data_IF_995357111960
#
_entry.id   IF_995357111960
#
_cell.length_a   1.000
_cell.length_b   1.000
_cell.length_c   1.000
_cell.angle_alpha   90.00
_cell.angle_beta   90.00
_cell.angle_gamma   90.00
#
_symmetry.space_group_name_H-M   'P 1'
#
loop_
_entity.id
_entity.type
_entity.pdbx_description
1 polymer ?
#
# COMPACT_ATOMS: atom_id res chain seq x y z
N UNK A 1 -27.36 19.37 -34.86
CA UNK A 1 -26.10 20.30 -35.00
C UNK A 1 -24.95 19.67 -33.80
N UNK A 2 -23.80 19.78 -33.92
CA UNK A 2 -23.11 19.35 -32.91
C UNK A 2 -22.73 20.57 -31.75
N UNK A 3 -23.03 20.59 -30.82
CA UNK A 3 -22.56 21.60 -29.53
C UNK A 3 -21.10 21.24 -28.72
N UNK A 4 -20.03 22.00 -28.78
CA UNK A 4 -19.12 21.17 -28.03
C UNK A 4 -18.54 21.74 -26.73
N UNK A 5 -18.50 21.48 -25.72
CA UNK A 5 -18.17 22.27 -24.07
C UNK A 5 -16.77 21.45 -23.97
N UNK A 6 -15.63 22.02 -23.67
CA UNK A 6 -15.05 21.60 -23.08
C UNK A 6 -14.13 21.93 -21.53
N UNK A 7 -14.52 20.57 -20.83
CA UNK A 7 -13.93 20.78 -19.66
C UNK A 7 -12.02 21.02 -18.96
N UNK A 8 -12.02 21.22 -17.87
CA UNK A 8 -10.93 20.85 -16.97
C UNK A 8 -11.51 20.37 -16.08
N UNK A 9 -10.87 18.69 -15.97
CA UNK A 9 -10.82 17.99 -15.13
C UNK A 9 -9.86 18.26 -13.70
N UNK A 10 -10.66 18.67 -12.49
CA UNK A 10 -9.56 19.23 -11.44
C UNK A 10 -9.30 17.55 -10.58
N UNK A 11 -8.70 17.61 -9.36
CA UNK A 11 -8.92 16.79 -8.22
C UNK A 11 -9.92 16.77 -7.38
N UNK A 12 -10.61 17.89 -7.08
CA UNK A 12 -11.81 18.34 -7.12
C UNK A 12 -13.32 17.68 -7.35
N UNK A 13 -13.06 17.34 -8.50
CA UNK A 13 -14.30 16.16 -8.79
C UNK A 13 -14.52 14.93 -9.10
N UNK A 14 -13.49 14.12 -8.13
CA UNK A 14 -13.23 12.98 -7.86
C UNK A 14 -13.65 12.61 -6.96
N UNK A 15 -14.47 11.66 -6.48
CA UNK A 15 -14.61 10.45 -7.42
C UNK A 15 -15.19 10.58 -8.55
N UNK A 16 -16.69 11.48 -8.98
CA UNK A 16 -17.39 11.31 -9.78
C UNK A 16 -17.86 12.90 -10.85
N UNK A 17 -18.00 12.90 -11.69
CA UNK A 17 -18.43 14.04 -12.15
C UNK A 17 -19.43 13.88 -12.55
N UNK A 18 -20.64 14.89 -12.13
CA UNK A 18 -21.70 15.20 -13.14
C UNK A 18 -21.98 16.14 -13.57
N UNK A 19 -22.75 15.95 -14.85
CA UNK A 19 -23.06 17.22 -15.88
C UNK A 19 -24.12 17.00 -16.19
N UNK A 20 -25.05 18.46 -16.07
CA UNK A 20 -26.36 19.28 -16.39
C UNK A 20 -25.75 19.97 -17.43
N UNK A 21 -26.94 19.93 -18.24
CA UNK A 21 -27.30 20.47 -20.15
C UNK A 21 -28.84 20.97 -19.63
N UNK A 22 -28.99 21.69 -19.88
CA UNK A 22 -30.58 22.71 -19.89
C UNK A 22 -30.61 23.61 -21.09
N UNK A 23 -32.16 23.86 -21.12
CA UNK A 23 -32.39 24.57 -22.54
C UNK A 23 -33.62 25.25 -21.69
N UNK A 24 -34.22 26.18 -22.05
CA UNK A 24 -35.47 26.69 -21.98
C UNK A 24 -35.85 27.40 -23.28
N UNK A 25 -37.01 26.63 -23.88
CA UNK A 25 -37.90 27.16 -24.89
C UNK A 25 -38.99 28.12 -24.43
N UNK A 26 -39.18 29.20 -25.40
CA UNK A 26 -39.68 30.47 -25.59
C UNK A 26 -41.19 29.56 -24.82
N UNK A 27 -41.81 28.60 -24.73
CA UNK A 27 -42.81 27.64 -24.83
C UNK A 27 -42.76 28.16 -23.12
N UNK A 28 -41.71 28.50 -22.31
CA UNK A 28 -41.52 28.23 -21.43
C UNK A 28 -41.43 26.76 -20.51
N UNK A 29 -41.05 25.97 -21.48
CA UNK A 29 -40.92 24.43 -20.80
C UNK A 29 -38.99 24.53 -21.29
N UNK A 30 -39.18 23.12 -19.99
CA UNK A 30 -37.50 23.18 -19.58
C UNK A 30 -36.91 21.50 -20.45
N UNK A 31 -36.19 21.57 -21.33
CA UNK A 31 -35.48 20.44 -22.25
C UNK A 31 -34.36 19.99 -21.08
N UNK A 32 -33.74 18.94 -20.36
CA UNK A 32 -32.42 18.64 -19.82
C UNK A 32 -31.90 17.35 -20.32
N UNK A 33 -31.19 17.09 -20.06
CA UNK A 33 -29.76 16.10 -19.92
C UNK A 33 -28.50 15.88 -18.64
N UNK A 34 -28.65 14.65 -17.95
CA UNK A 34 -27.41 14.40 -17.47
C UNK A 34 -26.43 13.82 -17.94
N UNK A 35 -25.65 13.78 -17.16
CA UNK A 35 -24.53 12.51 -17.37
C UNK A 35 -23.55 12.22 -16.58
N UNK A 36 -23.16 10.66 -16.15
CA UNK A 36 -22.46 10.70 -15.30
C UNK A 36 -20.72 9.89 -15.67
N UNK A 37 -19.65 11.09 -15.17
CA UNK A 37 -18.05 10.34 -15.62
C UNK A 37 -17.48 9.85 -14.36
N UNK A 38 -17.23 8.63 -14.56
CA UNK A 38 -16.24 8.27 -13.34
C UNK A 38 -14.97 8.95 -13.70
N UNK A 39 -14.35 9.74 -12.55
CA UNK A 39 -13.06 10.27 -12.15
C UNK A 39 -11.97 9.56 -11.34
N UNK A 40 -11.10 9.53 -11.98
CA UNK A 40 -9.66 8.99 -10.93
C UNK A 40 -9.71 10.01 -9.58
N UNK A 41 -9.38 8.84 -8.54
CA UNK A 41 -9.22 9.39 -7.59
C UNK A 41 -7.75 9.86 -6.86
N UNK A 42 -7.62 11.41 -7.88
CA UNK A 42 -6.75 11.62 -7.73
C UNK A 42 -6.69 13.00 -6.75
N UNK A 43 -5.49 12.85 -5.57
CA UNK A 43 -5.80 13.79 -4.36
C UNK A 43 -4.57 15.14 -5.19
N UNK A 44 -4.87 16.14 -4.39
CA UNK A 44 -4.80 17.71 -5.28
C UNK A 44 -3.69 17.46 -4.64
N UNK A 45 -2.91 17.23 -3.44
CA UNK A 45 -1.72 17.54 -3.34
C UNK A 45 -0.56 16.36 -3.94
N UNK A 46 0.20 17.23 -4.86
CA UNK A 46 1.22 15.91 -5.29
C UNK A 46 2.65 15.47 -4.88
N UNK A 47 2.51 14.27 -4.02
CA UNK A 47 3.90 13.96 -3.81
C UNK A 47 4.11 13.24 -4.49
N UNK A 48 5.70 13.30 -4.00
CA UNK A 48 6.77 12.66 -5.00
C UNK A 48 7.73 12.12 -3.76
N UNK A 49 7.90 10.54 -3.82
CA UNK A 49 9.44 10.59 -2.92
C UNK A 49 10.31 9.27 -3.57
N UNK A 50 11.45 9.54 -3.79
CA UNK A 50 12.62 8.47 -4.15
C UNK A 50 14.01 8.38 -3.72
N UNK A 51 14.71 7.81 -3.94
CA UNK A 51 15.52 7.50 -3.38
C UNK A 51 16.96 8.24 -4.64
N UNK A 52 18.07 8.56 -4.24
CA UNK A 52 19.13 8.31 -4.65
C UNK A 52 20.29 8.60 -4.07
N UNK A 53 20.61 6.93 -4.27
CA UNK A 53 20.82 6.00 -5.22
C UNK A 53 19.76 5.40 -5.31
N UNK A 54 19.17 4.26 -5.68
CA UNK A 54 18.11 3.22 -5.56
C UNK A 54 18.48 2.13 -4.86
N UNK A 55 19.80 1.56 -4.87
CA UNK A 55 20.51 0.53 -4.44
C UNK A 55 22.11 1.22 -3.38
N UNK A 56 22.31 0.40 -2.83
CA UNK A 56 22.99 1.06 -1.84
C UNK A 56 24.10 -0.31 -1.07
N UNK A 57 24.97 -0.19 -0.08
CA UNK A 57 25.34 -1.51 0.81
C UNK A 57 25.06 -0.84 2.11
N UNK A 58 24.43 -2.37 2.93
CA UNK A 58 24.61 -1.97 4.62
C UNK A 58 25.44 -0.88 4.95
N UNK A 59 24.51 0.01 6.27
CA UNK A 59 25.77 1.30 7.03
C UNK A 59 26.14 2.29 6.42
N UNK A 60 26.14 2.04 4.49
CA UNK A 60 25.98 3.81 4.01
C UNK A 60 24.94 4.48 4.42
N UNK A 61 25.42 5.71 3.27
CA UNK A 61 24.12 6.51 3.28
C UNK A 61 23.38 6.23 2.42
N UNK A 62 22.00 7.09 2.29
CA UNK A 62 21.79 7.27 0.53
C UNK A 62 20.45 8.74 0.77
N UNK A 63 20.06 9.37 -0.06
CA UNK A 63 19.32 10.61 -0.04
C UNK A 63 17.72 10.34 -0.53
N UNK A 64 17.06 10.68 0.47
CA UNK A 64 15.56 10.68 0.22
C UNK A 64 15.10 11.90 -0.32
N UNK A 65 14.71 11.89 -1.32
CA UNK A 65 14.25 13.17 -1.92
C UNK A 65 12.79 13.27 -1.82
N UNK A 66 11.59 14.15 -1.11
CA UNK A 66 10.85 14.23 -0.60
C UNK A 66 9.97 15.41 -1.53
N UNK A 67 9.28 15.53 -2.54
CA UNK A 67 8.62 16.76 -3.39
C UNK A 67 7.11 16.69 -2.64
N UNK A 68 6.26 17.78 -2.52
CA UNK A 68 5.22 17.97 -2.34
C UNK A 68 4.73 19.81 -2.30
N UNK A 69 4.02 20.21 -2.30
CA UNK A 69 3.18 21.39 -2.02
C UNK A 69 4.12 21.97 -0.97
N UNK A 70 4.64 23.22 -1.15
CA UNK A 70 5.19 24.46 -0.32
C UNK A 70 5.10 24.32 1.04
N UNK A 71 5.87 23.83 1.69
CA UNK A 71 4.83 24.09 3.51
C UNK A 71 3.76 23.04 3.92
N UNK A 72 3.98 21.85 3.45
CA UNK A 72 3.49 20.76 3.52
C UNK A 72 4.20 19.96 4.66
N UNK A 73 3.26 19.44 5.82
CA UNK A 73 3.63 18.72 6.60
C UNK A 73 3.60 16.94 6.20
N UNK A 74 4.50 16.33 5.71
CA UNK A 74 4.30 14.87 5.66
C UNK A 74 4.73 14.27 6.22
N UNK A 75 4.30 13.09 7.02
CA UNK A 75 5.01 11.62 7.12
C UNK A 75 5.70 10.36 6.12
N UNK A 76 6.64 9.99 7.07
CA UNK A 76 7.55 9.27 5.77
C UNK A 76 7.54 7.63 6.51
N UNK A 77 7.06 6.62 5.50
CA UNK A 77 7.67 5.36 6.27
C UNK A 77 8.12 4.76 5.12
N UNK A 78 9.02 3.39 5.84
CA UNK A 78 9.98 2.55 5.44
C UNK A 78 10.00 1.29 5.99
N UNK A 79 9.73 0.26 5.78
CA UNK A 79 9.35 -0.82 6.00
C UNK A 79 10.18 -2.05 5.04
N UNK A 80 10.73 -2.96 5.59
CA UNK A 80 11.20 -4.17 4.89
C UNK A 80 10.07 -4.89 4.25
N UNK A 81 10.09 -5.09 2.88
CA UNK A 81 9.63 -6.05 2.21
C UNK A 81 8.87 -7.07 2.62
N UNK A 82 9.57 -7.83 3.73
CA UNK A 82 9.05 -8.92 4.41
C UNK A 82 7.65 -8.87 5.18
N UNK A 83 7.53 -7.64 5.72
CA UNK A 83 6.77 -6.54 6.53
C UNK A 83 5.31 -7.04 5.76
N UNK A 84 5.48 -6.47 4.78
CA UNK A 84 4.33 -6.13 3.79
C UNK A 84 3.67 -7.09 3.11
N UNK A 85 4.53 -8.44 2.79
CA UNK A 85 4.17 -9.63 2.64
C UNK A 85 3.17 -10.33 3.39
N UNK A 86 3.69 -10.00 4.22
CA UNK A 86 2.25 -10.60 6.04
C UNK A 86 1.20 -9.81 6.43
N UNK A 87 1.33 -8.43 5.48
CA UNK A 87 -0.53 -7.84 5.84
C UNK A 87 0.00 -6.57 4.55
N UNK A 88 -0.52 -7.29 2.98
CA UNK A 88 -0.59 -6.19 2.18
C UNK A 88 -2.28 -5.60 1.94
N UNK A 89 -3.18 -5.94 2.74
CA UNK A 89 -4.48 -5.22 2.74
C UNK A 89 -4.24 -3.82 3.89
N UNK A 90 -3.69 -3.85 4.92
CA UNK A 90 -3.23 -2.93 5.42
C UNK A 90 -2.44 -1.46 4.83
N UNK A 91 -2.06 -1.42 2.94
CA UNK A 91 -1.31 -0.43 2.89
C UNK A 91 -2.63 0.65 1.97
N UNK A 92 -1.93 1.76 2.58
CA UNK A 92 -3.05 3.50 2.32
C UNK A 92 -2.78 3.66 0.58
N UNK A 93 -3.76 3.69 0.37
CA UNK A 93 -4.34 3.80 -1.05
C UNK A 93 -5.02 4.93 -1.16
N UNK A 94 -5.13 5.14 -2.02
CA UNK A 94 -5.79 6.61 -3.13
C UNK A 94 -7.56 6.22 -2.66
N UNK A 95 -7.97 4.92 -3.04
CA UNK A 95 -9.30 4.58 -3.12
C UNK A 95 -9.81 4.37 -1.78
N UNK A 96 -8.86 4.19 -0.09
CA UNK A 96 -8.38 4.05 0.82
C UNK A 96 -9.45 5.40 1.41
N UNK A 97 -8.58 6.37 1.18
CA UNK A 97 -9.28 7.45 1.41
C UNK A 97 -10.36 8.42 1.13
N UNK A 98 -10.60 8.35 -0.22
CA UNK A 98 -11.91 8.56 -1.19
C UNK A 98 -13.28 7.26 -0.17
N UNK A 99 -13.03 6.65 0.18
CA UNK A 99 -13.89 5.38 0.55
C UNK A 99 -14.04 6.25 2.20
N UNK A 100 -13.63 6.80 2.43
CA UNK A 100 -13.91 7.37 4.32
C UNK A 100 -14.61 8.61 3.90
N UNK A 101 -14.41 8.94 2.77
CA UNK A 101 -15.44 10.14 2.81
C UNK A 101 -17.27 9.72 2.91
N UNK A 102 -17.87 10.29 3.60
CA UNK A 102 -19.36 10.21 4.39
C UNK A 102 -20.43 10.13 3.14
N UNK A 103 -20.27 11.15 1.98
CA UNK A 103 -21.00 11.48 1.15
C UNK A 103 -20.10 11.47 0.27
N UNK A 104 -20.33 10.63 -1.26
CA UNK A 104 -19.05 10.56 -2.01
C UNK A 104 -20.19 11.22 -3.53
N UNK A 105 -21.57 10.66 -3.45
CA UNK A 105 -22.77 10.90 -4.11
C UNK A 105 -23.92 11.06 -3.62
N UNK A 106 -24.81 12.09 -4.20
CA UNK A 106 -26.30 12.53 -4.10
C UNK A 106 -27.02 11.78 -5.21
N UNK A 107 -28.06 10.86 -4.43
CA UNK A 107 -29.03 10.58 -5.40
C UNK A 107 -30.53 10.76 -4.69
N UNK A 108 -31.60 11.15 -6.00
CA UNK A 108 -32.96 11.60 -5.38
C UNK A 108 -32.59 12.61 -3.95
N UNK A 109 -33.83 12.67 -3.39
CA UNK A 109 -33.91 13.48 -2.28
C UNK A 109 -33.96 12.84 -1.11
N UNK A 110 -32.97 11.62 -1.37
CA UNK A 110 -32.79 10.79 0.13
C UNK A 110 -31.71 11.32 0.58
N UNK A 111 -31.56 11.53 2.01
CA UNK A 111 -30.83 11.80 3.39
C UNK A 111 -30.58 10.80 4.40
N UNK A 112 -29.86 10.00 4.30
CA UNK A 112 -29.83 9.03 5.14
C UNK A 112 -31.29 8.37 5.12
N UNK A 113 -31.65 7.65 6.20
CA UNK A 113 -33.14 6.93 5.96
C UNK A 113 -34.07 8.15 6.02
N UNK A 114 -34.08 9.32 5.49
CA UNK A 114 -35.16 10.15 5.24
C UNK A 114 -35.50 10.35 3.83
N UNK A 115 -36.71 10.04 3.28
CA UNK A 115 -36.87 11.28 1.99
C UNK A 115 -37.89 12.35 2.20
N UNK A 116 -37.05 13.14 1.33
CA UNK A 116 -37.07 14.57 1.53
C UNK A 116 -37.81 15.07 -0.08
N UNK A 117 -39.00 14.04 -0.62
CA UNK A 117 -39.55 14.74 -1.81
C UNK A 117 -40.58 15.30 -1.40
N UNK A 118 -41.27 16.38 -1.89
CA UNK A 118 -43.27 17.04 -1.64
C UNK A 118 -43.71 16.18 -2.44
N UNK A 119 -45.31 16.29 -1.96
CA UNK A 119 -46.00 15.12 -3.05
C UNK A 119 -46.42 16.52 -4.08
N UNK A 120 -46.29 15.85 -5.77
CA UNK A 120 -46.75 16.88 -6.55
C UNK A 120 -48.06 17.37 -6.48
N UNK A 121 -48.13 18.51 -6.15
CA UNK A 121 -49.20 19.36 -5.99
C UNK A 121 -49.98 20.07 -7.30
N UNK A 122 -49.47 19.77 -8.26
CA UNK A 122 -50.09 20.51 -9.38
C UNK A 122 -51.83 19.30 -9.94
N UNK A 123 -52.42 20.07 -10.32
CA UNK A 123 -53.36 18.81 -10.63
C UNK A 123 -53.61 18.33 -11.77
N UNK A 124 -53.57 17.11 -12.13
CA UNK A 124 -53.33 16.13 -13.33
C UNK A 124 -54.48 16.72 -13.95
N UNK A 125 -54.32 16.75 -15.59
CA UNK A 125 -55.16 17.27 -17.06
C UNK A 125 -56.46 16.19 -17.08
N UNK A 126 -57.67 16.79 -17.26
CA UNK A 126 -58.21 15.64 -17.99
C UNK A 126 -58.54 16.39 -18.98
N UNK A 127 -58.55 14.96 -20.08
CA UNK A 127 -58.39 15.20 -21.31
C UNK A 127 -59.50 14.42 -21.99
N UNK A 128 -60.26 14.81 -22.74
CA UNK A 128 -61.52 13.96 -23.61
C UNK A 128 -60.74 12.97 -24.53
N UNK A 129 -61.78 11.99 -25.00
CA UNK A 129 -61.20 11.31 -25.99
C UNK A 129 -61.64 12.14 -27.48
N UNK A 130 -60.91 12.06 -28.74
CA UNK A 130 -60.76 13.26 -29.86
C UNK A 130 -61.44 11.57 -30.55
N UNK A 131 -61.92 11.79 -31.54
CA UNK A 131 -62.50 11.24 -32.50
C UNK A 131 -62.39 11.89 -33.85
N UNK A 132 -61.30 11.18 -34.82
CA UNK A 132 -60.84 12.12 -35.86
C UNK A 132 -61.22 10.69 -37.60
N UNK A 133 -61.67 10.57 -37.79
CA UNK A 133 -61.69 9.73 -39.13
C UNK A 133 -62.66 8.60 -38.76
N UNK A 134 -63.46 8.33 -37.79
CA UNK A 134 -64.56 7.54 -37.42
C UNK A 134 -63.03 6.23 -35.80
N UNK A 135 -62.06 6.63 -36.27
CA UNK A 135 -60.95 6.37 -34.85
C UNK A 135 -60.95 7.23 -33.81
N UNK A 136 -60.92 6.80 -32.29
CA UNK A 136 -61.19 7.30 -31.19
C UNK A 136 -59.79 6.92 -30.76
N UNK A 137 -59.29 8.33 -30.08
CA UNK A 137 -58.28 8.41 -29.79
C UNK A 137 -57.88 8.94 -28.23
N UNK A 138 -57.48 7.95 -27.51
CA UNK A 138 -57.98 7.83 -25.97
C UNK A 138 -56.42 8.81 -25.60
N UNK A 139 -56.29 10.30 -24.71
CA UNK A 139 -55.49 10.43 -24.21
C UNK A 139 -54.33 9.63 -22.99
N UNK A 140 -53.54 8.56 -23.56
CA UNK A 140 -52.69 8.30 -22.47
C UNK A 140 -51.52 8.90 -21.64
N UNK A 141 -51.35 8.75 -20.30
CA UNK A 141 -49.78 9.04 -19.86
C UNK A 141 -48.84 8.08 -20.92
N UNK A 142 -47.72 9.18 -20.97
CA UNK A 142 -46.52 8.55 -21.23
C UNK A 142 -45.56 7.53 -19.65
N UNK A 143 -45.84 6.56 -19.94
CA UNK A 143 -45.61 5.49 -19.02
C UNK A 143 -44.06 5.23 -19.41
N UNK A 144 -43.37 5.18 -18.37
CA UNK A 144 -42.18 5.14 -17.81
C UNK A 144 -41.19 6.25 -18.58
N UNK A 145 -41.46 7.34 -19.60
CA UNK A 145 -40.59 8.31 -20.03
C UNK A 145 -40.30 9.32 -18.52
N UNK A 146 -39.45 9.42 -18.42
CA UNK A 146 -38.84 10.19 -17.14
C UNK A 146 -38.80 11.88 -18.04
N UNK A 147 -39.13 12.73 -16.70
CA UNK A 147 -38.88 14.33 -17.47
C UNK A 147 -37.81 14.92 -16.55
N UNK A 148 -37.77 16.50 -16.90
CA UNK A 148 -36.87 17.25 -16.50
C UNK A 148 -36.72 17.27 -15.02
N UNK A 149 -37.51 17.13 -14.02
CA UNK A 149 -37.57 17.02 -12.61
C UNK A 149 -37.62 16.27 -12.24
N UNK A 150 -37.30 14.73 -13.15
CA UNK A 150 -36.63 13.36 -12.50
C UNK A 150 -35.11 13.48 -12.96
N UNK A 151 -34.85 14.21 -14.02
CA UNK A 151 -33.69 14.44 -13.95
C UNK A 151 -33.00 14.72 -13.19
N UNK A 152 -33.52 16.09 -13.05
CA UNK A 152 -32.63 17.44 -11.50
C UNK A 152 -32.81 16.83 -9.76
N UNK A 153 -33.77 15.50 -9.95
CA UNK A 153 -34.12 14.90 -8.99
C UNK A 153 -32.91 14.05 -8.42
N UNK A 154 -32.61 12.98 -9.57
CA UNK A 154 -31.61 11.77 -9.93
C UNK A 154 -30.37 13.10 -9.26
N UNK A 155 -29.84 14.22 -9.65
CA UNK A 155 -28.68 15.17 -9.85
C UNK A 155 -29.03 15.33 -8.05
N UNK A 156 -30.09 15.16 -7.32
CA UNK A 156 -29.97 15.59 -6.27
C UNK A 156 -30.46 17.31 -5.97
N UNK A 157 -30.86 17.87 -6.97
CA UNK A 157 -31.28 19.27 -7.43
C UNK A 157 -32.43 19.70 -7.29
N UNK A 158 -33.00 20.44 -6.00
CA UNK A 158 -34.24 21.02 -5.82
C UNK A 158 -34.51 22.49 -6.31
N UNK A 159 -34.97 22.77 -7.36
CA UNK A 159 -35.13 23.65 -8.37
C UNK A 159 -36.42 24.10 -8.28
N UNK A 160 -36.00 25.61 -7.88
CA UNK A 160 -37.41 26.40 -7.73
C UNK A 160 -37.11 27.43 -9.58
N UNK A 161 -38.28 26.83 -9.84
CA UNK A 161 -38.45 27.79 -11.45
C UNK A 161 -40.15 28.11 -11.88
N UNK A 162 -40.24 28.83 -12.55
CA UNK A 162 -41.45 29.33 -13.23
C UNK A 162 -41.99 28.79 -14.57
N UNK A 163 -40.45 28.31 -14.61
CA UNK A 163 -40.98 27.09 -16.10
C UNK A 163 -41.17 25.33 -15.79
N UNK A 164 -41.91 25.15 -16.53
CA UNK A 164 -42.65 23.30 -16.78
C UNK A 164 -41.77 22.79 -16.82
N UNK A 165 -41.07 22.14 -15.81
CA UNK A 165 -40.03 20.62 -15.54
C UNK A 165 -40.04 19.51 -15.27
N UNK A 166 -42.37 19.67 -15.07
CA UNK A 166 -42.87 18.31 -14.74
C UNK A 166 -43.52 18.35 -16.21
N UNK A 167 -43.62 16.80 -16.73
CA UNK A 167 -44.60 16.01 -17.62
C UNK A 167 -46.08 16.49 -17.06
N UNK A 168 -47.04 16.52 -18.06
CA UNK A 168 -48.38 16.34 -17.72
C UNK A 168 -48.89 15.44 -17.38
N UNK A 169 -49.31 14.63 -15.92
CA UNK A 169 -50.15 13.64 -15.60
C UNK A 169 -51.64 14.02 -16.03
N UNK A 170 -52.10 12.56 -16.71
CA UNK A 170 -53.25 12.75 -17.61
C UNK A 170 -54.18 11.95 -16.00
N UNK A 171 -55.49 12.33 -15.67
CA UNK A 171 -56.68 11.94 -14.85
C UNK A 171 -56.87 10.39 -14.82
N UNK A 172 -56.01 9.21 -14.71
CA UNK A 172 -56.00 8.12 -14.66
C UNK A 172 -56.69 7.37 -13.36
N UNK A 173 -58.00 6.46 -14.20
CA UNK A 173 -58.59 6.01 -12.69
C UNK A 173 -58.44 4.34 -12.94
N UNK A 174 -57.15 3.70 -12.65
CA UNK A 174 -57.00 2.07 -12.42
C UNK A 174 -57.22 1.13 -11.44
N UNK A 175 -58.38 0.55 -11.51
CA UNK A 175 -58.64 -0.60 -10.16
C UNK A 175 -57.18 -1.29 -10.27
N UNK A 176 -56.37 -0.99 -9.39
CA UNK A 176 -54.76 -1.57 -8.87
C UNK A 176 -54.82 -3.15 -8.78
N UNK A 177 -53.96 -3.51 -9.61
CA UNK A 177 -53.28 -4.84 -9.05
C UNK A 177 -51.97 -4.87 -9.02
N UNK A 178 -51.22 -5.60 -8.46
CA UNK A 178 -49.92 -5.88 -7.80
C UNK A 178 -48.90 -6.92 -8.70
N UNK A 179 -48.40 -6.60 -9.12
CA UNK A 179 -47.88 -7.70 -9.56
C UNK A 179 -45.45 -7.56 -9.24
N UNK A 180 -45.48 -8.74 -8.32
CA UNK A 180 -44.01 -8.91 -7.88
C UNK A 180 -42.71 -9.45 -8.90
N UNK A 181 -41.93 -9.00 -9.31
CA UNK A 181 -40.51 -9.45 -9.25
C UNK A 181 -39.67 -9.71 -8.14
N UNK A 182 -38.72 -11.13 -8.48
CA UNK A 182 -38.05 -11.82 -7.80
C UNK A 182 -36.90 -11.15 -8.51
N UNK A 183 -35.42 -11.07 -7.41
CA UNK A 183 -34.11 -11.60 -7.79
C UNK A 183 -33.63 -12.64 -8.69
N UNK A 184 -32.91 -12.74 -9.51
CA UNK A 184 -31.98 -14.23 -9.45
C UNK A 184 -30.69 -13.86 -9.36
N UNK A 185 -29.47 -14.47 -9.56
CA UNK A 185 -28.15 -14.17 -9.60
C UNK A 185 -27.64 -15.20 -10.05
N UNK A 186 -26.46 -14.80 -11.27
CA UNK A 186 -25.51 -15.69 -11.94
C UNK A 186 -23.92 -15.24 -11.77
N UNK A 187 -23.42 -16.58 -11.17
CA UNK A 187 -22.05 -15.92 -11.56
C UNK A 187 -21.10 -17.46 -11.73
N UNK A 188 -20.15 -17.29 -11.81
CA UNK A 188 -18.65 -18.44 -12.40
C UNK A 188 -17.39 -17.62 -12.56
N UNK A 189 -16.80 -18.40 -11.71
CA UNK A 189 -15.01 -18.45 -12.21
C UNK A 189 -14.69 -18.30 -13.38
N UNK A 190 -12.71 -18.27 -13.76
CA UNK A 190 -11.61 -17.87 -13.25
C UNK A 190 -10.59 -17.79 -14.59
N UNK A 191 -9.33 -17.68 -14.59
CA UNK A 191 -8.41 -17.86 -13.83
C UNK A 191 -7.34 -17.27 -14.44
N UNK A 192 -6.36 -16.29 -13.49
CA UNK A 192 -4.39 -16.24 -14.73
C UNK A 192 -3.94 -15.20 -15.33
N UNK A 193 -2.79 -15.06 -15.98
CA UNK A 193 -1.14 -15.39 -14.97
C UNK A 193 -0.55 -13.63 -15.57
N UNK A 194 0.54 -13.46 -14.49
CA UNK A 194 1.37 -12.26 -14.70
C UNK A 194 2.48 -12.82 -15.40
N UNK A 195 3.48 -11.55 -16.07
CA UNK A 195 4.94 -11.99 -16.18
C UNK A 195 5.33 -10.53 -16.02
N UNK A 196 6.68 -10.18 -16.12
CA UNK A 196 7.38 -8.64 -15.76
C UNK A 196 9.01 -8.87 -15.78
N UNK A 197 9.52 -8.47 -17.66
CA UNK A 197 10.84 -8.10 -17.02
C UNK A 197 11.24 -6.84 -17.18
N UNK A 198 12.35 -6.72 -16.51
CA UNK A 198 12.77 -5.49 -16.52
C UNK A 198 14.53 -5.51 -16.07
N UNK A 199 15.64 -5.49 -16.90
CA UNK A 199 16.96 -6.00 -16.54
C UNK A 199 17.83 -4.61 -16.24
N UNK A 200 18.56 -4.52 -15.37
CA UNK A 200 19.65 -3.59 -14.99
C UNK A 200 20.95 -3.99 -14.81
N UNK A 201 21.44 -3.61 -14.82
CA UNK A 201 23.17 -4.31 -14.36
C UNK A 201 23.99 -3.74 -13.41
N UNK A 202 25.18 -4.46 -12.70
CA UNK A 202 25.92 -4.28 -11.37
C UNK A 202 26.78 -2.83 -11.84
N UNK A 203 27.26 -2.02 -10.74
CA UNK A 203 28.39 -1.53 -10.57
C UNK A 203 28.97 -1.60 -9.38
N UNK A 204 29.86 -2.10 -8.72
CA UNK A 204 30.53 -2.11 -7.61
C UNK A 204 31.56 -1.43 -7.33
N UNK A 205 32.30 -1.05 -6.29
CA UNK A 205 33.40 0.30 -5.91
C UNK A 205 33.96 -0.44 -4.97
N UNK A 206 34.97 0.19 -3.96
CA UNK A 206 36.18 0.21 -3.83
C UNK A 206 36.22 0.07 -2.00
N UNK A 207 36.99 -0.82 -1.49
CA UNK A 207 36.81 -2.07 -0.59
C UNK A 207 36.80 -1.07 0.95
N UNK A 208 35.76 -1.89 1.84
CA UNK A 208 35.42 -1.28 3.33
C UNK A 208 35.19 -2.81 4.08
N UNK A 209 35.28 -2.67 5.41
CA UNK A 209 34.53 -3.98 5.90
C UNK A 209 32.87 -3.91 6.49
N UNK A 210 32.18 -4.56 6.39
CA UNK A 210 31.08 -5.14 6.59
C UNK A 210 30.57 -5.02 8.05
N UNK A 211 30.36 -4.59 8.96
CA UNK A 211 29.84 -4.83 10.42
C UNK A 211 28.46 -4.82 10.92
N UNK A 212 27.36 -5.85 10.57
CA UNK A 212 26.11 -5.66 10.45
C UNK A 212 25.23 -6.14 12.27
N UNK A 213 24.45 -4.77 12.37
CA UNK A 213 23.91 -5.20 13.67
C UNK A 213 22.68 -4.83 13.28
N UNK A 214 21.75 -3.90 12.97
CA UNK A 214 20.87 -2.90 12.50
C UNK A 214 20.07 -3.55 12.13
N UNK A 215 19.44 -4.42 12.26
CA UNK A 215 18.10 -5.10 11.73
C UNK A 215 17.19 -5.08 11.94
N UNK A 216 16.71 -3.78 12.00
CA UNK A 216 15.05 -3.20 11.88
C UNK A 216 13.81 -3.98 11.19
N UNK A 217 12.77 -3.93 11.24
CA UNK A 217 11.59 -4.25 10.69
C UNK A 217 11.15 -2.99 9.84
N UNK A 218 10.86 -1.71 10.87
CA UNK A 218 10.92 -0.15 9.96
C UNK A 218 12.11 0.34 10.48
N UNK A 219 12.49 1.19 8.76
CA UNK A 219 13.57 1.69 8.70
C UNK A 219 13.54 3.44 9.33
N UNK A 220 12.40 4.01 8.23
CA UNK A 220 12.11 5.52 8.20
C UNK A 220 10.48 5.59 9.16
N UNK A 221 10.44 6.65 9.94
CA UNK A 221 9.08 6.30 10.76
C UNK A 221 9.36 7.87 10.67
N UNK A 222 8.95 8.72 10.31
CA UNK A 222 9.46 10.41 10.58
C UNK A 222 8.48 11.01 10.16
N UNK A 223 8.27 12.58 10.70
CA UNK A 223 7.23 13.73 10.14
C UNK A 223 7.98 14.87 9.52
N UNK A 224 8.32 15.17 8.50
CA UNK A 224 9.10 16.54 7.69
C UNK A 224 8.33 17.36 7.34
N UNK A 225 8.56 18.69 7.28
CA UNK A 225 8.63 19.61 6.92
C UNK A 225 8.47 20.56 5.45
N UNK A 226 7.61 20.38 4.62
CA UNK A 226 8.73 20.74 3.12
C UNK A 226 8.95 22.21 3.32
N UNK A 227 9.65 22.77 2.32
CA UNK A 227 9.90 23.80 2.28
C UNK A 227 9.08 24.85 1.56
N UNK A 228 9.56 25.72 1.55
CA UNK A 228 9.18 26.84 0.29
C UNK A 228 9.25 26.88 -1.25
N UNK A 229 9.59 25.48 -1.52
CA UNK A 229 10.14 25.35 -2.97
C UNK A 229 9.49 24.24 -3.48
N UNK A 230 8.89 23.58 -2.36
CA UNK A 230 8.15 22.18 -2.64
C UNK A 230 9.29 21.00 -2.30
N UNK A 231 10.37 21.28 -2.07
CA UNK A 231 11.38 19.58 -1.57
C UNK A 231 11.67 19.86 -0.35
N UNK A 232 11.86 18.24 0.19
CA UNK A 232 12.33 18.14 1.36
C UNK A 232 13.69 16.44 1.19
N UNK A 233 15.00 17.32 1.20
CA UNK A 233 16.18 15.83 1.30
C UNK A 233 16.64 15.41 2.62
N UNK A 234 16.41 14.40 2.56
CA UNK A 234 17.01 13.62 3.83
C UNK A 234 18.23 12.48 3.61
N UNK A 235 19.57 12.74 3.84
CA UNK A 235 20.04 11.42 4.81
C UNK A 235 20.15 10.71 5.55
N UNK A 236 19.83 9.75 4.84
CA UNK A 236 19.75 8.26 5.80
C UNK A 236 20.43 7.16 5.53
N UNK A 237 20.64 6.42 6.57
CA UNK A 237 21.68 5.55 7.10
C UNK A 237 21.02 4.34 6.65
N UNK A 238 21.37 3.52 5.78
CA UNK A 238 21.13 1.90 5.14
C UNK A 238 21.01 1.05 6.19
N UNK A 239 20.06 0.35 6.64
CA UNK A 239 20.02 -0.72 7.94
C UNK A 239 20.68 -1.61 7.39
N UNK A 240 21.24 -2.88 8.14
CA UNK A 240 21.90 -3.55 7.58
C UNK A 240 21.61 -5.24 7.12
N UNK A 241 20.08 -4.91 7.06
CA UNK A 241 19.21 -5.92 6.58
C UNK A 241 19.36 -6.07 4.76
N UNK A 242 19.94 -6.71 4.61
CA UNK A 242 19.92 -6.91 2.79
C UNK A 242 18.90 -7.45 2.43
N UNK A 243 17.97 -6.78 1.90
CA UNK A 243 16.81 -6.46 1.60
C UNK A 243 16.13 -5.81 0.58
N UNK A 244 15.02 -6.02 -0.11
CA UNK A 244 14.33 -4.59 -1.09
C UNK A 244 13.24 -3.60 0.11
N UNK A 245 14.02 -2.87 0.15
CA UNK A 245 12.82 -1.91 1.39
C UNK A 245 12.20 -1.11 0.37
N UNK A 246 10.87 -0.72 1.34
CA UNK A 246 9.01 -0.04 0.37
C UNK A 246 9.14 1.01 1.19
N UNK A 247 9.40 1.81 0.82
CA UNK A 247 8.85 3.44 1.26
C UNK A 247 7.43 4.28 0.62
N UNK A 248 6.95 5.29 1.35
CA UNK A 248 6.22 5.68 1.37
C UNK A 248 5.74 7.04 1.50
N UNK A 249 4.97 8.16 1.24
CA UNK A 249 4.83 9.76 2.08
C UNK A 249 3.30 9.71 2.24
N UNK A 250 2.95 10.46 3.21
CA UNK A 250 1.24 11.24 3.03
C UNK A 250 1.55 12.37 3.59
N UNK A 251 1.17 13.94 2.52
CA UNK A 251 1.63 14.97 2.88
C UNK A 251 -0.37 15.46 2.86
N UNK A 252 0.24 16.80 4.18
CA UNK A 252 -1.18 17.31 4.11
C UNK A 252 -0.66 18.68 4.09
N UNK A 253 -1.53 19.64 3.49
CA UNK A 253 -1.27 21.29 3.31
C UNK A 253 -2.15 21.90 3.66
N UNK A 254 -2.08 23.54 3.93
CA UNK A 254 -3.56 23.91 4.08
C UNK A 254 -3.83 24.76 2.48
N UNK A 255 -3.23 24.60 1.84
CA UNK A 255 -3.67 25.81 0.37
C UNK A 255 -4.13 24.62 -0.39
N UNK A 256 -3.53 23.23 -0.39
CA UNK A 256 -3.45 21.99 -1.48
C UNK A 256 -4.09 21.01 -0.68
N UNK A 257 -4.53 20.84 0.22
CA UNK A 257 -4.86 19.24 1.34
C UNK A 257 -4.13 18.24 0.83
N UNK A 258 -5.06 17.41 0.99
CA UNK A 258 -3.98 15.46 1.52
C UNK A 258 -3.62 15.40 -0.21
N UNK A 259 -2.09 14.77 0.09
CA UNK A 259 -1.33 13.85 -0.74
C UNK A 259 -0.37 13.13 -0.71
N UNK A 260 -0.62 11.53 -1.37
CA UNK A 260 0.13 10.55 -1.12
C UNK A 260 0.94 10.52 -2.65
N UNK A 261 2.20 9.47 -2.07
CA UNK A 261 3.07 9.30 -2.97
C UNK A 261 3.04 7.94 -3.66
N UNK A 262 3.56 7.12 -4.26
CA UNK A 262 3.19 6.29 -4.98
C UNK A 262 4.64 5.44 -3.96
N UNK A 263 4.38 3.59 -3.51
CA UNK A 263 5.44 2.93 -3.20
C UNK A 263 6.73 3.11 -3.86
N UNK A 264 7.96 3.90 -3.43
CA UNK A 264 9.09 3.45 -3.74
C UNK A 264 9.71 2.63 -3.28
N UNK A 265 10.66 1.99 -4.34
CA UNK A 265 11.38 0.52 -3.97
C UNK A 265 13.01 1.39 -3.31
N UNK A 266 13.79 0.60 -2.37
CA UNK A 266 15.44 0.80 -2.30
C UNK A 266 15.93 -0.47 -1.70
N UNK A 267 17.51 -0.93 -2.43
CA UNK A 267 17.41 -2.04 -2.17
C UNK A 267 18.90 -1.81 -1.46
N UNK A 268 18.85 -2.72 -0.32
CA UNK A 268 19.86 -2.53 0.26
C UNK A 268 20.80 -4.06 0.05
N UNK A 269 21.59 -4.43 -1.07
CA UNK A 269 22.52 -5.22 -1.27
C UNK A 269 24.03 -5.19 -1.06
N UNK A 270 24.42 -6.83 -1.00
CA UNK A 270 26.12 -7.01 -0.84
C UNK A 270 26.05 -8.13 -1.43
N UNK A 271 27.25 -8.60 -2.27
CA UNK A 271 27.35 -9.04 -3.25
C UNK A 271 27.63 -10.42 -2.44
N UNK A 272 28.43 -10.60 -1.56
CA UNK A 272 29.31 -11.77 -0.35
C UNK A 272 28.73 -11.27 0.84
N UNK A 273 28.26 -12.23 1.51
CA UNK A 273 27.86 -11.72 2.94
C UNK A 273 27.15 -13.34 3.85
N UNK A 274 27.07 -12.95 5.08
CA UNK A 274 26.62 -14.01 5.52
C UNK A 274 25.01 -13.94 6.19
N UNK A 275 24.53 -14.97 6.22
CA UNK A 275 23.03 -14.81 6.78
C UNK A 275 22.93 -15.95 7.84
N UNK A 276 22.53 -15.71 9.21
CA UNK A 276 21.98 -16.28 10.21
C UNK A 276 20.55 -16.71 10.72
N UNK A 277 20.33 -18.13 10.47
CA UNK A 277 19.00 -18.68 10.53
C UNK A 277 18.74 -19.02 12.20
N UNK A 278 18.37 -18.35 12.84
CA UNK A 278 17.88 -18.78 14.27
C UNK A 278 16.14 -18.69 14.62
N UNK A 279 15.68 -19.34 16.13
CA UNK A 279 14.25 -19.07 15.88
C UNK A 279 14.38 -17.91 16.53
N UNK A 280 12.87 -17.28 16.97
CA UNK A 280 12.50 -16.27 17.51
C UNK A 280 13.53 -15.99 19.02
N UNK A 281 12.88 -17.16 19.56
CA UNK A 281 13.33 -17.45 21.06
C UNK A 281 14.28 -18.69 21.25
N UNK A 282 14.47 -19.37 22.42
CA UNK A 282 15.12 -20.38 22.77
C UNK A 282 15.11 -20.78 24.59
N UNK A 283 14.83 -22.13 25.05
CA UNK A 283 15.16 -22.03 26.78
C UNK A 283 16.25 -22.25 26.91
N UNK A 284 16.48 -21.25 28.14
CA UNK A 284 17.87 -21.76 28.89
C UNK A 284 18.59 -23.54 28.84
N UNK A 285 19.62 -23.96 28.91
CA UNK A 285 19.88 -25.00 28.88
C UNK A 285 19.52 -25.61 27.60
N UNK A 286 19.04 -25.51 27.21
CA UNK A 286 18.32 -26.67 25.96
C UNK A 286 19.28 -26.25 24.85
N UNK A 287 19.49 -26.68 23.41
CA UNK A 287 20.08 -26.85 22.81
C UNK A 287 19.32 -26.76 21.51
N UNK A 288 20.23 -25.85 20.84
CA UNK A 288 19.64 -25.20 18.95
C UNK A 288 20.51 -25.44 18.20
N UNK A 289 20.00 -25.06 16.85
CA UNK A 289 21.20 -25.45 15.75
C UNK A 289 21.11 -23.91 15.06
N UNK A 290 22.38 -23.05 15.69
CA UNK A 290 22.65 -22.21 14.64
C UNK A 290 22.87 -22.37 13.52
N UNK A 291 22.56 -21.96 12.13
CA UNK A 291 22.99 -22.39 11.12
C UNK A 291 23.79 -20.25 10.59
N UNK A 292 24.80 -20.42 9.86
CA UNK A 292 25.50 -19.61 9.07
C UNK A 292 25.42 -19.98 7.66
N UNK A 293 24.70 -19.05 6.68
CA UNK A 293 24.64 -19.52 5.53
C UNK A 293 25.41 -18.72 4.55
N UNK A 294 26.42 -18.67 3.75
CA UNK A 294 27.28 -18.19 3.29
C UNK A 294 26.47 -17.84 1.68
N UNK A 295 26.50 -16.55 1.48
CA UNK A 295 26.24 -16.66 -0.33
C UNK A 295 26.86 -15.71 -0.94
N UNK A 296 27.18 -16.59 -2.21
CA UNK A 296 27.87 -15.76 -2.94
C UNK A 296 27.10 -15.18 -4.72
N UNK A 297 28.03 -13.86 -4.95
CA UNK A 297 26.56 -13.51 -6.00
C UNK A 297 27.78 -12.65 -6.65
N UNK A 298 29.19 -12.78 -6.33
CA UNK A 298 30.22 -12.37 -7.22
C UNK A 298 30.25 -13.28 -8.70
N UNK A 299 31.11 -12.74 -9.64
CA UNK A 299 30.99 -13.03 -10.94
C UNK A 299 32.25 -14.39 -11.11
N UNK A 300 32.71 -14.77 -9.90
CA UNK A 300 33.69 -15.58 -9.39
C UNK A 300 33.88 -16.06 -8.37
N UNK A 301 34.54 -17.31 -8.36
CA UNK A 301 34.49 -18.10 -6.76
C UNK A 301 35.11 -17.60 -5.85
N UNK A 302 34.86 -17.72 -4.87
CA UNK A 302 35.87 -16.91 -3.27
C UNK A 302 36.26 -18.26 -2.25
N UNK A 303 37.01 -18.07 -1.72
CA UNK A 303 37.31 -19.22 -0.70
C UNK A 303 37.24 -18.39 0.42
N UNK A 304 36.87 -19.23 1.49
CA UNK A 304 36.37 -17.94 2.56
C UNK A 304 36.38 -18.72 4.14
N UNK A 305 36.85 -18.23 5.13
CA UNK A 305 36.97 -18.56 6.40
C UNK A 305 35.57 -18.42 7.13
N UNK A 306 35.15 -18.98 7.63
CA UNK A 306 33.57 -18.71 8.63
C UNK A 306 33.94 -18.94 10.11
N UNK A 307 34.18 -18.16 11.04
CA UNK A 307 34.17 -18.57 12.78
C UNK A 307 32.39 -17.87 13.22
N UNK A 308 32.24 -18.42 14.26
CA UNK A 308 31.57 -17.60 15.72
C UNK A 308 32.28 -17.61 16.84
N UNK A 309 32.01 -16.02 17.14
CA UNK A 309 33.03 -15.80 18.37
C UNK A 309 32.25 -16.25 19.54
N UNK A 310 33.41 -16.68 20.63
CA UNK A 310 33.26 -17.55 21.55
C UNK A 310 33.20 -16.63 22.55
N UNK A 311 31.53 -16.91 23.29
CA UNK A 311 31.09 -15.87 24.63
C UNK A 311 30.98 -16.93 26.30
N UNK A 312 30.61 -16.00 26.59
CA UNK A 312 30.70 -16.58 28.32
C UNK A 312 28.80 -16.67 28.25
N UNK A 313 28.21 -16.50 27.48
CA UNK A 313 26.60 -16.52 27.76
C UNK A 313 25.88 -17.53 27.32
N UNK A 314 26.91 -18.09 26.44
CA UNK A 314 26.53 -20.09 25.39
C UNK A 314 27.92 -20.95 25.24
N UNK A 315 27.37 -21.89 25.09
CA UNK A 315 28.22 -23.20 24.51
C UNK A 315 27.67 -23.01 22.98
N UNK A 316 28.64 -23.24 22.43
CA UNK A 316 28.88 -23.68 20.70
C UNK A 316 29.89 -24.61 20.73
N UNK A 317 29.25 -25.98 19.65
CA UNK A 317 30.37 -26.81 19.39
C UNK A 317 29.69 -27.04 17.72
N UNK A 318 30.35 -27.07 16.81
CA UNK A 318 30.26 -26.98 15.26
C UNK A 318 29.83 -29.03 14.89
N UNK A 319 28.23 -28.27 14.29
CA UNK A 319 28.16 -30.14 13.78
C UNK A 319 28.76 -31.02 12.89
N UNK A 320 29.86 -30.60 11.92
CA UNK A 320 30.68 -31.00 11.00
C UNK A 320 32.07 -30.61 11.62
N UNK A 321 33.36 -31.32 11.54
CA UNK A 321 34.87 -31.05 11.59
C UNK A 321 35.33 -29.45 11.08
N UNK A 322 35.08 -28.42 11.56
CA UNK A 322 35.39 -26.85 10.97
C UNK A 322 36.34 -27.55 9.86
N UNK A 323 36.58 -26.62 8.54
CA UNK A 323 37.00 -26.77 7.68
C UNK A 323 37.99 -25.67 7.72
N UNK A 324 39.35 -25.05 7.68
CA UNK A 324 39.96 -23.85 8.09
C UNK A 324 39.55 -23.02 7.11
N UNK A 325 38.92 -23.43 5.93
CA UNK A 325 38.70 -22.29 4.58
C UNK A 325 37.47 -23.52 3.50
N UNK A 326 36.66 -22.84 2.90
CA UNK A 326 34.91 -23.74 2.47
C UNK A 326 35.38 -23.05 0.97
N UNK A 327 34.91 -23.69 -0.17
CA UNK A 327 34.73 -22.83 -1.84
C UNK A 327 33.29 -22.63 -1.74
N UNK A 328 32.93 -21.30 -2.46
CA UNK A 328 31.76 -21.03 -2.85
C UNK A 328 31.67 -20.41 -4.06
N UNK A 329 31.79 -20.87 -5.04
CA UNK A 329 31.33 -20.44 -6.19
C UNK A 329 30.05 -19.54 -7.04
N UNK A 330 30.11 -19.23 -7.93
CA UNK A 330 29.36 -17.92 -8.03
C UNK A 330 27.21 -18.60 -8.47
N UNK A 331 26.88 -17.89 -7.51
CA UNK A 331 25.51 -18.11 -7.07
C UNK A 331 25.20 -19.37 -6.14
N UNK A 332 26.37 -19.88 -5.60
CA UNK A 332 26.47 -21.53 -4.63
C UNK A 332 26.18 -20.45 -3.21
N UNK A 333 26.03 -21.43 -2.51
CA UNK A 333 25.80 -21.15 -0.83
C UNK A 333 26.49 -22.23 0.04
N UNK A 334 26.96 -21.93 1.20
CA UNK A 334 27.74 -23.16 1.90
C UNK A 334 26.93 -22.39 3.33
N UNK A 335 26.20 -24.00 3.59
CA UNK A 335 25.56 -23.48 5.36
C UNK A 335 26.87 -24.37 6.24
N UNK A 336 27.27 -23.55 7.15
CA UNK A 336 27.66 -24.14 8.46
C UNK A 336 26.91 -23.80 9.27
N UNK A 337 27.17 -25.07 10.56
CA UNK A 337 25.86 -24.73 11.79
C UNK A 337 27.00 -25.40 13.34
N UNK A 338 26.36 -24.91 14.20
CA UNK A 338 26.99 -25.10 15.84
C UNK A 338 25.72 -25.24 16.15
N UNK A 339 25.76 -26.30 17.01
CA UNK A 339 25.07 -26.75 18.17
C UNK A 339 24.87 -26.10 19.73
N UNK A 340 24.50 -25.04 19.90
CA UNK A 340 24.44 -24.12 20.92
C UNK A 340 23.60 -24.09 21.97
N UNK A 341 23.78 -24.24 23.21
CA UNK A 341 23.50 -24.32 24.15
C UNK A 341 23.05 -22.35 25.10
N UNK A 342 22.61 -22.12 25.26
CA UNK A 342 22.56 -20.55 26.40
C UNK A 342 22.66 -21.16 27.54
N UNK A 343 23.15 -20.05 28.69
CA UNK A 343 23.75 -19.79 29.69
C UNK A 343 22.81 -18.82 30.28
N UNK A 344 22.95 -17.69 30.00
CA UNK A 344 22.73 -16.60 30.02
C UNK A 344 21.09 -16.55 30.04
N UNK A 345 20.34 -15.65 30.63
CA UNK A 345 19.11 -15.28 30.47
C UNK A 345 18.58 -13.82 29.46
N UNK A 346 17.90 -13.67 28.96
CA UNK A 346 17.64 -12.26 27.96
C UNK A 346 18.16 -12.38 26.22
N UNK A 347 18.24 -11.12 26.52
CA UNK A 347 18.95 -11.05 24.81
C UNK A 347 20.49 -11.51 24.69
N UNK A 348 21.06 -12.54 24.41
CA UNK A 348 22.02 -12.83 23.89
C UNK A 348 22.41 -12.62 22.40
N UNK A 349 23.89 -12.09 22.43
CA UNK A 349 24.35 -11.72 21.16
C UNK A 349 25.44 -13.09 20.18
N UNK A 350 24.77 -13.05 19.27
CA UNK A 350 25.79 -13.85 18.43
C UNK A 350 26.60 -12.99 17.46
N UNK A 351 27.85 -13.63 16.90
CA UNK A 351 28.38 -12.43 16.06
C UNK A 351 29.32 -13.63 15.58
N UNK A 352 29.33 -13.70 14.30
CA UNK A 352 29.74 -14.65 13.43
C UNK A 352 30.14 -13.53 11.92
N UNK A 353 31.65 -14.24 11.86
CA UNK A 353 32.59 -13.02 10.79
C UNK A 353 32.86 -14.25 9.83
N UNK A 354 32.62 -14.29 8.46
CA UNK A 354 32.85 -14.69 7.38
C UNK A 354 34.25 -13.59 6.40
N UNK A 355 35.27 -14.15 6.10
CA UNK A 355 36.14 -13.72 5.51
C UNK A 355 36.94 -14.33 3.90
N UNK A 356 36.80 -13.39 3.38
CA UNK A 356 37.71 -13.96 1.74
C UNK A 356 38.68 -13.86 1.58
N UNK A 357 39.35 -15.13 2.08
CA UNK A 357 41.22 -15.71 1.68
C UNK A 357 41.51 -15.03 0.68
N UNK A 358 42.86 -14.28 0.44
CA UNK A 358 43.83 -13.75 -0.36
C UNK A 358 44.86 -15.25 -1.00
N UNK A 359 44.57 -15.99 -0.35
CA UNK A 359 45.29 -17.28 -0.19
C UNK A 359 44.89 -17.86 -1.64
N UNK A 360 45.98 -17.70 -2.69
CA UNK A 360 45.97 -18.59 -3.73
C UNK A 360 45.45 -19.94 -3.62
N UNK A 361 44.79 -20.52 -2.78
CA UNK A 361 44.69 -21.72 -3.04
C UNK A 361 43.35 -22.42 -4.10
N UNK A 362 43.09 -22.69 -5.41
CA UNK A 362 42.14 -22.42 -6.15
C UNK A 362 40.83 -23.99 -5.65
N UNK A 363 39.80 -22.98 -5.73
CA UNK A 363 38.58 -23.90 -5.67
C UNK A 363 38.21 -25.52 -6.60
N UNK A 364 39.22 -26.31 -6.92
CA UNK A 364 39.40 -27.20 -7.11
C UNK A 364 40.26 -26.48 -8.78
N UNK A 365 39.59 -26.45 -9.86
CA UNK A 365 39.76 -25.80 -11.27
C UNK A 365 39.73 -24.12 -11.39
N UNK A 366 38.85 -23.78 -10.26
CA UNK A 366 38.55 -22.21 -10.58
C UNK A 366 39.68 -21.50 -10.10
N UNK A 367 40.11 -20.35 -10.32
CA UNK A 367 40.41 -18.97 -9.89
C UNK A 367 40.22 -18.48 -8.94
N UNK A 368 40.06 -18.44 -7.69
CA UNK A 368 39.55 -17.44 -6.61
C UNK A 368 40.07 -16.40 -6.54
N UNK A 369 39.22 -15.24 -6.58
CA UNK A 369 39.09 -13.96 -6.49
C UNK A 369 38.75 -13.49 -4.84
N UNK A 370 39.12 -12.24 -4.73
CA UNK A 370 38.54 -11.61 -3.39
C UNK A 370 38.18 -10.14 -3.91
N UNK A 371 37.38 -10.19 -3.35
CA UNK A 371 36.04 -8.72 -3.25
C UNK A 371 37.20 -7.71 -3.49
N UNK A 372 36.87 -6.28 -3.67
CA UNK A 372 37.42 -5.12 -3.71
C UNK A 372 35.98 -4.54 -2.55
N UNK A 373 35.09 -5.41 -1.96
CA UNK A 373 34.13 -4.98 -1.34
C UNK A 373 33.80 -5.64 -0.46
N UNK A 374 33.66 -5.61 1.14
CA UNK A 374 33.05 -6.60 1.99
C UNK A 374 34.12 -7.77 2.30
N UNK A 375 35.59 -7.41 2.00
CA UNK A 375 36.29 -8.69 2.02
C UNK A 375 36.17 -9.93 3.24
N UNK A 376 35.53 -8.97 4.20
CA UNK A 376 35.01 -9.10 6.01
C UNK A 376 33.68 -8.95 5.88
N UNK A 377 32.83 -9.54 6.09
CA UNK A 377 31.48 -9.63 6.75
C UNK A 377 31.33 -10.33 8.22
N UNK A 378 30.40 -8.95 8.95
CA UNK A 378 30.40 -9.66 10.21
C UNK A 378 29.36 -9.48 10.43
N UNK A 379 28.39 -10.14 11.30
CA UNK A 379 26.97 -10.30 11.32
C UNK A 379 26.57 -10.71 13.05
N UNK A 380 26.03 -9.53 13.98
CA UNK A 380 26.09 -10.03 15.06
C UNK A 380 24.25 -9.98 15.37
N UNK A 381 23.67 -10.71 15.71
CA UNK A 381 22.18 -10.70 16.30
C UNK A 381 21.86 -11.01 17.77
N UNK A 382 20.92 -10.61 18.05
CA UNK A 382 19.93 -10.97 19.54
C UNK A 382 19.51 -12.23 19.45
N UNK A 383 19.29 -12.45 20.15
CA UNK A 383 18.30 -13.69 20.26
C UNK A 383 17.81 -13.79 21.81
N UNK A 384 16.85 -13.60 21.92
CA UNK A 384 15.83 -14.20 23.13
C UNK A 384 16.37 -15.34 23.80
N UNK A 385 16.54 -15.32 24.89
CA UNK A 385 16.91 -16.72 26.08
C UNK A 385 15.90 -16.37 27.40
N UNK A 386 14.65 -17.42 27.04
CA UNK A 386 13.92 -17.52 28.20
C UNK A 386 14.04 -18.47 28.71
N UNK A 387 13.93 -18.46 30.46
CA UNK A 387 14.06 -19.56 31.59
C UNK A 387 12.87 -20.85 31.56
N UNK A 388 14.10 -21.58 31.65
CA UNK A 388 13.26 -22.96 31.74
C UNK A 388 11.93 -22.99 32.62
N UNK A 389 11.22 -23.77 32.02
CA UNK A 389 9.55 -24.34 32.95
C UNK A 389 8.30 -24.11 31.88
N UNK A 390 7.52 -23.79 32.79
CA UNK A 390 6.01 -23.08 32.11
C UNK A 390 5.51 -22.13 32.96
N UNK A 391 5.20 -21.04 32.16
CA UNK A 391 4.65 -19.45 32.95
C UNK A 391 3.40 -19.82 33.46
N UNK A 392 3.11 -19.60 34.57
CA UNK A 392 2.13 -19.17 35.34
C UNK A 392 1.72 -18.37 35.95
N UNK A 393 0.77 -17.29 35.48
CA UNK A 393 0.49 -16.00 35.21
C UNK A 393 -1.04 -15.75 36.08
N UNK A 394 -1.19 -15.06 37.85
CA UNK A 394 -2.01 -15.56 38.56
C UNK A 394 -2.41 -13.51 38.24
N UNK A 395 -4.05 -13.27 37.99
CA UNK A 395 -4.21 -11.95 37.93
C UNK A 395 -4.97 -11.69 39.28
N UNK A 396 -4.57 -10.68 40.24
CA UNK A 396 -5.05 -10.12 40.97
C UNK A 396 -5.77 -8.75 41.00
N UNK A 397 -6.93 -8.62 39.91
CA UNK A 397 -7.91 -7.87 40.27
C UNK A 397 -8.95 -7.17 41.50
N UNK A 398 -9.14 -5.90 42.22
CA UNK A 398 -9.71 -5.57 42.91
C UNK A 398 -10.13 -4.27 42.08
N UNK A 399 -11.57 -3.60 43.19
CA UNK A 399 -12.21 -2.53 42.48
C UNK A 399 -12.39 -1.54 43.64
N UNK A 400 -11.68 -0.66 43.53
CA UNK A 400 -11.34 0.50 44.69
C UNK A 400 -12.45 1.67 44.73
N UNK A 401 -13.29 1.92 45.17
CA UNK A 401 -14.36 2.82 45.20
C UNK A 401 -14.43 3.51 46.48
N UNK A 402 -14.44 4.61 46.40
CA UNK A 402 -13.93 5.28 47.31
C UNK A 402 -15.16 6.05 47.87
N UNK A 403 -15.89 5.58 48.89
CA UNK A 403 -17.19 6.63 49.41
C UNK A 403 -16.97 8.48 49.37
N UNK A 404 -17.71 9.27 48.47
CA UNK A 404 -17.87 10.47 49.16
C UNK A 404 -18.62 11.23 49.79
#
# INVERSE_FOLDING_TARGET
GTFQLTFLVEPAVAPLARMLVYTTSPSGEVIASSADFQVENCLPNKVRLSFVPKEGLPASNTHLQLHASPRSLCALRAVDKSVLLMKPEDELSPSFVYDLLPLKEIRGYIFKDYYLEEDNVNPCLSLDNIILNGFVYIPISPDGEGDTYDILKELGLKVFTSSRIYKPEICQHYPGHMMERSYSITAMHLLDDFDYEVTDHMAAGNPEETVRKYFPETWIWDIVSVNSEGNADLDVTIPDTITEWKANAFCTSADTGFGLSQTVSFRAFQPFFVELTMPYSVVRGESFMLKATIFNYLTACIRVSVSLAESTNFLATPLEKEEESYCVCVNERKTVAWTVTPRSLGQVEFSVSTEALQNQQPCGNAVTETPEKGQKDTVIRQLMVEPEGTEVETTYNSVLCVSG
#
